data_IF_843641415047
#
_entry.id   IF_843641415047
#
_cell.length_a   1.000
_cell.length_b   1.000
_cell.length_c   1.000
_cell.angle_alpha   90.00
_cell.angle_beta   90.00
_cell.angle_gamma   90.00
#
_symmetry.space_group_name_H-M   'P 1'
#
loop_
_entity.id
_entity.type
_entity.pdbx_description
1 polymer ?
#
# COMPACT_ATOMS: atom_id res chain seq x y z
N UNK A 1 27.09 54.47 16.61
CA UNK A 1 25.84 53.54 16.44
C UNK A 1 26.68 51.97 16.24
N UNK A 2 26.52 51.23 17.15
CA UNK A 2 27.26 49.89 17.76
C UNK A 2 26.50 49.22 18.89
N UNK A 3 25.22 48.88 18.56
CA UNK A 3 23.88 48.06 19.18
C UNK A 3 23.32 47.16 18.21
N UNK A 4 23.23 47.30 17.17
CA UNK A 4 22.13 46.80 16.57
C UNK A 4 22.60 45.36 15.95
N UNK A 5 24.01 45.30 15.77
CA UNK A 5 24.55 43.83 15.06
C UNK A 5 24.53 42.48 15.81
N UNK A 6 24.40 42.31 17.18
CA UNK A 6 24.56 41.17 18.27
C UNK A 6 23.18 40.71 17.77
N UNK A 7 22.06 41.51 17.77
CA UNK A 7 20.95 40.41 17.80
C UNK A 7 20.95 39.89 16.81
N UNK A 8 21.08 40.47 15.51
CA UNK A 8 20.54 40.00 14.01
C UNK A 8 21.08 38.40 14.32
N UNK A 9 22.37 38.31 15.02
CA UNK A 9 23.05 36.95 15.42
C UNK A 9 22.84 35.87 16.34
N UNK A 10 21.65 36.62 17.29
CA UNK A 10 20.88 35.54 18.17
C UNK A 10 19.71 34.75 17.65
N UNK A 11 18.78 35.83 16.47
CA UNK A 11 18.06 35.40 16.16
C UNK A 11 18.46 34.24 14.60
N UNK A 12 19.42 34.29 14.01
CA UNK A 12 20.05 33.80 13.33
C UNK A 12 20.35 31.81 13.80
N UNK A 13 21.03 32.42 14.96
CA UNK A 13 21.30 30.89 15.66
C UNK A 13 20.17 30.56 16.38
N UNK A 14 19.31 30.96 16.82
CA UNK A 14 17.70 30.49 17.29
C UNK A 14 17.32 30.23 15.99
N UNK A 15 17.01 29.95 14.91
CA UNK A 15 16.37 29.85 13.78
C UNK A 15 17.35 29.02 13.06
N UNK A 16 18.29 28.29 13.34
CA UNK A 16 19.31 27.56 12.62
C UNK A 16 18.58 26.62 14.20
N UNK A 17 19.09 26.44 15.42
CA UNK A 17 18.53 25.49 16.06
C UNK A 17 16.91 24.85 15.83
N UNK A 18 15.90 25.77 15.19
CA UNK A 18 14.76 25.33 15.11
C UNK A 18 14.41 24.60 13.78
N UNK A 19 15.26 24.64 12.97
CA UNK A 19 15.22 23.31 11.75
C UNK A 19 15.86 22.11 12.02
N UNK A 20 16.70 21.64 12.69
CA UNK A 20 17.47 20.81 13.63
C UNK A 20 16.19 20.23 14.40
N UNK A 21 15.45 20.64 14.63
CA UNK A 21 14.53 20.22 15.87
C UNK A 21 12.71 20.04 14.57
N UNK A 22 13.00 20.38 13.81
CA UNK A 22 11.58 19.42 12.91
C UNK A 22 12.16 18.18 12.91
N UNK A 23 10.92 17.46 13.62
CA UNK A 23 10.88 15.83 13.17
C UNK A 23 11.61 15.58 11.63
N UNK A 24 12.28 15.02 11.34
CA UNK A 24 12.23 14.63 9.77
C UNK A 24 10.96 13.55 10.25
N UNK A 25 10.02 13.38 9.49
CA UNK A 25 9.06 12.65 9.39
C UNK A 25 9.83 11.75 8.23
N UNK A 26 10.21 10.80 9.08
CA UNK A 26 10.40 9.75 9.11
C UNK A 26 9.09 8.98 8.29
N UNK A 27 8.99 9.18 7.28
CA UNK A 27 7.94 8.55 6.11
C UNK A 27 8.33 7.64 6.97
N UNK A 28 7.10 6.74 7.27
CA UNK A 28 7.39 5.65 8.34
C UNK A 28 7.57 4.31 7.39
N UNK A 29 8.87 3.94 7.47
CA UNK A 29 9.22 3.09 6.62
C UNK A 29 8.43 1.70 6.75
N UNK A 30 7.46 1.93 5.48
CA UNK A 30 6.38 1.06 5.53
C UNK A 30 7.29 -0.83 5.41
N UNK A 31 7.49 -1.60 6.28
CA UNK A 31 7.97 -2.46 6.54
C UNK A 31 7.49 -3.52 6.03
N UNK A 32 6.42 -3.47 6.03
CA UNK A 32 5.72 -4.35 3.92
C UNK A 32 5.00 -3.65 3.36
N UNK A 33 5.36 -3.33 1.93
CA UNK A 33 4.71 -2.95 0.75
C UNK A 33 4.17 -4.20 0.29
N UNK A 34 2.95 -3.32 -0.53
CA UNK A 34 2.37 -3.94 -1.63
C UNK A 34 2.22 -3.20 -3.01
N UNK A 35 3.02 -4.31 -3.97
CA UNK A 35 2.40 -3.47 -5.47
C UNK A 35 1.87 -4.38 -6.35
N UNK A 36 0.54 -3.63 -6.53
CA UNK A 36 -0.04 -3.93 -7.87
C UNK A 36 0.40 -4.56 -9.35
N UNK A 37 0.19 -5.55 -9.86
CA UNK A 37 1.09 -5.81 -10.91
C UNK A 37 -0.38 -5.57 -12.22
N UNK A 38 -1.63 -6.43 -11.51
CA UNK A 38 -2.52 -6.31 -12.29
C UNK A 38 -3.99 -6.89 -12.04
N UNK A 39 -4.30 -5.95 -12.53
CA UNK A 39 -6.14 -6.26 -11.96
C UNK A 39 -7.35 -6.75 -13.55
N UNK A 40 -7.87 -7.70 -13.28
CA UNK A 40 -8.81 -8.06 -13.89
C UNK A 40 -10.15 -9.16 -13.58
N UNK A 41 -10.79 -9.41 -14.68
CA UNK A 41 -12.27 -10.24 -13.93
C UNK A 41 -12.18 -11.50 -14.32
N UNK A 42 -12.87 -12.69 -14.11
CA UNK A 42 -13.20 -13.61 -15.10
C UNK A 42 -14.37 -13.47 -15.95
N UNK A 43 -14.51 -14.31 -17.05
CA UNK A 43 -15.34 -14.46 -17.71
C UNK A 43 -15.40 -16.09 -17.58
N UNK A 44 -17.14 -16.67 -18.00
CA UNK A 44 -17.40 -17.78 -17.82
C UNK A 44 -16.79 -18.23 -19.32
N UNK A 45 -17.17 -19.47 -19.97
CA UNK A 45 -16.86 -19.96 -20.77
C UNK A 45 -17.98 -19.42 -22.22
N UNK A 46 -18.89 -19.24 -22.43
CA UNK A 46 -19.44 -18.35 -22.82
C UNK A 46 -19.10 -16.60 -23.27
N UNK A 47 -17.51 -16.72 -22.74
CA UNK A 47 -16.91 -15.13 -22.80
C UNK A 47 -18.17 -13.79 -21.98
N UNK A 48 -18.77 -14.13 -21.05
CA UNK A 48 -19.44 -13.58 -20.50
C UNK A 48 -18.94 -13.03 -19.22
N UNK A 49 -18.93 -11.49 -18.58
CA UNK A 49 -18.25 -11.23 -17.22
C UNK A 49 -19.21 -12.00 -16.07
N UNK A 50 -18.06 -12.69 -15.38
CA UNK A 50 -18.37 -13.12 -14.10
C UNK A 50 -17.96 -12.04 -13.16
N UNK A 51 -18.65 -11.86 -11.87
CA UNK A 51 -19.06 -10.82 -10.71
C UNK A 51 -17.69 -11.34 -10.00
N UNK A 52 -16.47 -11.15 -10.34
CA UNK A 52 -15.10 -11.84 -9.78
C UNK A 52 -13.96 -10.80 -10.06
N UNK A 53 -13.55 -9.70 -9.20
CA UNK A 53 -12.59 -9.20 -9.10
C UNK A 53 -11.52 -10.37 -9.13
N UNK A 54 -10.08 -10.31 -9.89
CA UNK A 54 -8.85 -10.94 -9.45
C UNK A 54 -7.87 -9.63 -9.47
N UNK A 55 -7.16 -9.54 -8.15
CA UNK A 55 -6.12 -8.80 -7.88
C UNK A 55 -4.50 -9.29 -7.58
N UNK A 56 -4.02 -9.05 -8.56
CA UNK A 56 -2.60 -9.82 -8.57
C UNK A 56 -1.50 -8.62 -7.94
N UNK A 57 -0.13 -9.07 -7.55
CA UNK A 57 0.52 -8.33 -7.11
C UNK A 57 1.65 -8.92 -6.02
N UNK A 58 2.48 -8.26 -5.14
CA UNK A 58 3.47 -8.48 -4.93
C UNK A 58 3.90 -7.54 -3.38
N UNK A 59 3.89 -8.50 -2.43
CA UNK A 59 4.56 -7.85 -1.00
C UNK A 59 6.18 -7.56 -1.25
N UNK A 60 6.30 -6.53 -0.52
CA UNK A 60 8.03 -6.36 -0.46
C UNK A 60 8.30 -6.26 1.27
N UNK A 61 8.82 -7.00 1.64
CA UNK A 61 9.24 -7.08 3.05
C UNK A 61 10.91 -6.24 2.85
N UNK A 62 10.50 -4.89 3.48
CA UNK A 62 12.07 -3.99 3.92
C UNK A 62 12.41 -4.01 4.92
N UNK A 63 12.87 -5.24 5.78
CA UNK A 63 13.09 -5.95 6.92
C UNK A 63 14.13 -6.45 6.89
N UNK A 64 14.93 -6.98 8.12
CA UNK A 64 15.83 -7.94 7.98
C UNK A 64 15.17 -9.02 8.54
N UNK A 65 14.11 -9.23 8.83
CA UNK A 65 13.33 -10.46 9.62
C UNK A 65 11.98 -10.75 8.72
N UNK A 66 12.03 -12.31 8.87
CA UNK A 66 10.79 -13.24 8.39
C UNK A 66 9.45 -12.53 8.23
N UNK A 67 8.92 -12.35 7.48
CA UNK A 67 7.58 -12.16 7.93
C UNK A 67 6.46 -13.68 7.47
N UNK A 68 5.70 -13.93 8.99
CA UNK A 68 5.43 -15.20 8.84
C UNK A 68 3.67 -15.54 8.43
N UNK A 69 2.91 -13.85 8.90
CA UNK A 69 1.34 -13.90 8.74
C UNK A 69 1.08 -12.43 8.75
N UNK A 70 0.10 -12.23 7.94
CA UNK A 70 -1.08 -11.46 7.47
C UNK A 70 -1.89 -11.69 8.42
N UNK A 71 -2.37 -10.65 8.96
CA UNK A 71 -3.65 -10.54 9.70
C UNK A 71 -5.16 -10.24 9.26
N UNK A 72 -4.44 -8.50 8.63
CA UNK A 72 -5.60 -8.18 8.10
C UNK A 72 -4.70 -7.64 6.77
N UNK A 73 -5.34 -7.43 5.72
CA UNK A 73 -4.79 -6.65 4.10
C UNK A 73 -6.12 -5.99 3.54
N UNK A 74 -6.06 -5.06 3.26
CA UNK A 74 -7.56 -4.55 2.57
C UNK A 74 -6.96 -3.50 1.40
N UNK A 75 -7.64 -3.93 0.50
CA UNK A 75 -7.56 -3.75 -0.49
C UNK A 75 -9.02 -2.72 -1.84
N UNK A 76 -8.57 -1.35 -2.15
CA UNK A 76 -9.53 -1.00 -2.97
C UNK A 76 -9.16 -0.79 -4.02
N UNK A 77 -10.10 -1.08 -5.57
CA UNK A 77 -10.37 -1.03 -6.46
C UNK A 77 -11.22 -0.31 -6.39
N UNK A 78 -10.74 0.88 -7.72
CA UNK A 78 -11.92 2.14 -8.62
C UNK A 78 -11.71 1.33 -10.06
N UNK A 79 -12.61 1.36 -10.37
CA UNK A 79 -12.87 1.08 -11.53
C UNK A 79 -13.75 1.86 -12.72
N UNK A 80 -13.78 2.51 -13.77
CA UNK A 80 -13.87 3.31 -14.52
C UNK A 80 -14.71 2.56 -15.56
N UNK A 81 -15.92 2.79 -16.56
CA UNK A 81 -16.38 2.53 -17.54
C UNK A 81 -15.99 3.36 -18.44
N UNK A 82 -16.51 3.05 -20.18
CA UNK A 82 -15.98 4.15 -21.34
C UNK A 82 -16.99 5.17 -21.14
N UNK A 83 -17.94 5.66 -20.42
CA UNK A 83 -18.98 6.48 -20.24
C UNK A 83 -18.03 7.32 -19.30
N UNK A 84 -17.23 7.17 -18.50
CA UNK A 84 -16.39 7.59 -17.48
C UNK A 84 -16.81 7.31 -15.72
N UNK A 85 -18.11 6.80 -15.62
CA UNK A 85 -18.59 6.18 -14.42
C UNK A 85 -17.71 5.44 -14.00
N UNK A 86 -17.61 5.78 -12.30
CA UNK A 86 -16.92 4.87 -11.66
C UNK A 86 -17.20 4.12 -10.35
N UNK A 87 -16.45 3.06 -10.45
CA UNK A 87 -17.28 1.92 -9.06
C UNK A 87 -16.27 1.90 -8.11
N UNK A 88 -16.37 1.40 -7.11
CA UNK A 88 -15.34 1.21 -5.93
C UNK A 88 -15.89 -0.90 -5.33
N UNK A 89 -14.44 -1.40 -5.18
CA UNK A 89 -15.02 -2.44 -4.78
C UNK A 89 -13.90 -2.47 -3.93
N UNK A 90 -13.93 -3.41 -2.79
CA UNK A 90 -13.47 -3.33 -1.08
C UNK A 90 -13.21 -4.82 -1.63
N UNK A 91 -11.85 -5.35 -1.22
CA UNK A 91 -11.21 -6.99 -0.66
C UNK A 91 -10.51 -6.67 0.93
N UNK A 92 -11.03 -7.58 1.91
CA UNK A 92 -10.28 -7.63 3.16
C UNK A 92 -10.05 -8.77 2.82
N UNK A 93 -8.42 -9.42 2.92
CA UNK A 93 -7.93 -10.50 3.10
C UNK A 93 -7.60 -10.46 4.27
N UNK A 94 -7.71 -11.91 5.32
CA UNK A 94 -7.73 -12.09 6.79
C UNK A 94 -7.13 -13.33 6.98
N UNK A 95 -6.33 -13.82 7.80
CA UNK A 95 -5.38 -14.99 8.17
C UNK A 95 -4.81 -15.62 7.19
N UNK A 96 -4.29 -15.53 6.74
CA UNK A 96 -4.07 -16.04 5.58
C UNK A 96 -2.08 -16.03 5.43
N UNK A 97 -1.45 -17.10 5.53
CA UNK A 97 -0.24 -17.32 6.27
C UNK A 97 0.54 -16.74 5.53
N UNK A 98 1.49 -16.33 5.20
CA UNK A 98 2.43 -16.28 4.04
C UNK A 98 3.95 -15.88 5.10
N UNK A 99 5.03 -16.79 4.67
CA UNK A 99 6.72 -16.19 4.79
C UNK A 99 7.39 -15.95 3.62
N UNK A 100 7.73 -14.36 4.02
CA UNK A 100 8.52 -13.31 2.89
C UNK A 100 9.91 -13.32 3.65
N UNK A 101 10.82 -13.68 3.10
CA UNK A 101 12.17 -13.46 3.39
C UNK A 101 12.37 -11.97 3.78
N UNK A 102 13.54 -11.64 4.49
CA UNK A 102 14.27 -10.36 4.64
C UNK A 102 14.69 -10.25 3.16
N UNK A 103 14.37 -9.08 2.84
CA UNK A 103 14.29 -7.70 1.86
C UNK A 103 13.81 -8.65 0.40
N UNK A 104 13.41 -9.36 0.38
CA UNK A 104 12.38 -10.02 -0.66
C UNK A 104 11.11 -9.71 -1.60
N UNK A 105 10.65 -10.46 -2.56
CA UNK A 105 9.04 -10.01 -3.06
C UNK A 105 8.72 -11.77 -2.69
N UNK A 106 7.67 -11.07 -2.69
CA UNK A 106 6.56 -12.60 -2.69
C UNK A 106 5.08 -12.07 -3.50
N UNK A 107 4.73 -13.05 -4.83
CA UNK A 107 3.83 -12.98 -5.64
C UNK A 107 2.35 -13.23 -4.76
N UNK A 108 1.07 -12.33 -4.61
CA UNK A 108 -0.09 -13.36 -4.46
C UNK A 108 -0.85 -12.48 -5.41
N UNK A 109 -2.62 -13.66 -5.71
CA UNK A 109 -3.47 -13.36 -6.26
C UNK A 109 -4.37 -13.54 -5.57
N UNK A 110 -5.20 -11.97 -5.48
CA UNK A 110 -6.36 -12.27 -4.45
C UNK A 110 -7.37 -12.87 -5.32
N UNK A 111 -9.04 -13.12 -4.87
CA UNK A 111 -10.42 -12.96 -5.93
C UNK A 111 -11.05 -12.54 -4.94
N UNK A 112 -11.97 -11.66 -5.18
CA UNK A 112 -12.95 -11.05 -4.57
C UNK A 112 -14.50 -11.84 -5.32
N UNK A 113 -15.22 -12.29 -4.74
CA UNK A 113 -16.59 -12.68 -5.39
C UNK A 113 -17.37 -12.10 -4.79
N UNK A 114 -18.64 -12.01 -5.77
CA UNK A 114 -19.74 -11.62 -5.74
C UNK A 114 -19.51 -9.77 -6.00
N UNK A 115 -18.38 -9.19 -6.62
CA UNK A 115 -18.12 -8.11 -6.27
C UNK A 115 -19.20 -7.21 -7.39
N UNK A 116 -19.69 -6.20 -7.46
CA UNK A 116 -20.51 -5.35 -7.82
C UNK A 116 -19.69 -4.38 -8.55
N UNK A 117 -19.59 -5.17 -9.82
CA UNK A 117 -18.49 -4.34 -11.31
C UNK A 117 -19.72 -3.82 -12.00
N UNK A 118 -19.11 -2.39 -12.30
CA UNK A 118 -19.84 -1.92 -13.23
C UNK A 118 -19.45 -2.38 -15.06
N UNK A 119 -19.94 -2.45 -15.71
CA UNK A 119 -19.67 -3.19 -17.36
C UNK A 119 -19.79 -1.94 -18.28
N UNK A 120 -19.24 -2.11 -19.29
CA UNK A 120 -17.77 -2.52 -19.70
C UNK A 120 -16.80 -1.63 -18.58
N UNK A 121 -15.23 -2.43 -18.55
CA UNK A 121 -14.63 -2.06 -17.80
C UNK A 121 -13.14 -0.92 -18.71
N UNK A 122 -13.18 0.18 -18.55
CA UNK A 122 -12.27 0.93 -19.69
C UNK A 122 -11.25 0.73 -18.89
N UNK A 123 -11.15 0.83 -17.51
CA UNK A 123 -9.69 1.20 -16.74
C UNK A 123 -9.99 0.91 -14.99
N UNK A 124 -8.96 0.98 -14.29
CA UNK A 124 -8.99 0.33 -13.15
C UNK A 124 -7.55 0.95 -12.14
N UNK A 125 -7.82 1.46 -10.87
CA UNK A 125 -7.13 2.10 -10.23
C UNK A 125 -6.95 0.97 -8.94
N UNK A 126 -5.68 0.45 -8.29
CA UNK A 126 -6.01 -0.51 -6.63
C UNK A 126 -5.16 0.13 -6.02
N UNK A 127 -5.69 1.04 -4.92
CA UNK A 127 -5.40 1.39 -3.78
C UNK A 127 -4.96 0.48 -2.96
N UNK A 128 -4.16 0.54 -1.88
CA UNK A 128 -3.98 -0.10 -0.77
C UNK A 128 -4.25 0.45 0.15
N UNK A 129 -5.21 -0.04 1.43
CA UNK A 129 -5.33 0.44 2.44
C UNK A 129 -4.57 -0.02 3.55
N UNK A 130 -5.19 -0.58 4.59
CA UNK A 130 -4.38 -0.89 5.69
C UNK A 130 -3.98 -2.71 5.73
N UNK A 131 -2.46 -2.74 6.56
CA UNK A 131 -2.16 -4.02 6.43
C UNK A 131 -1.43 -4.45 7.57
N UNK A 132 -1.71 -5.74 8.61
CA UNK A 132 -1.66 -6.02 9.65
C UNK A 132 -0.89 -7.17 9.58
N UNK A 133 0.41 -7.53 10.13
CA UNK A 133 0.89 -8.66 9.95
C UNK A 133 1.42 -9.01 11.00
N UNK A 134 2.38 -10.21 11.16
CA UNK A 134 3.27 -10.08 12.50
C UNK A 134 5.21 -10.69 12.04
N UNK A 135 6.20 -10.35 12.49
CA UNK A 135 7.01 -11.17 12.53
C UNK A 135 7.40 -12.33 13.00
N UNK A 136 7.97 -13.28 12.32
CA UNK A 136 8.79 -14.42 13.10
C UNK A 136 10.36 -13.89 14.13
N UNK A 137 10.54 -14.43 15.01
CA UNK A 137 11.61 -14.50 15.99
C UNK A 137 12.02 -15.49 15.99
N UNK A 138 12.01 -16.55 14.81
CA UNK A 138 12.59 -18.13 14.02
C UNK A 138 13.80 -16.89 13.64
N UNK A 139 15.44 -17.30 14.31
CA UNK A 139 16.18 -16.72 13.23
C UNK A 139 16.38 -17.85 12.95
N UNK A 140 17.12 -17.48 11.65
CA UNK A 140 17.55 -18.57 10.28
C UNK A 140 19.04 -18.71 11.30
#
# INVERSE_FOLDING_TARGET
>A
MKKISSWLFVCAAVLFGLVCLMPVQAEAAQQIEWHTTNLYYELTEDNTPENILVIEGYFVNNTDKYINYFHEFNLTATITDDGGYTGTIKGTFRNFEKMIDPFSRSDHRFRIRNAEIIWPVDSYNVKRGYIKWKYSGAAG
#
